data_IF_505595850668
#
_entry.id   IF_505595850668
#
_cell.length_a   1.000
_cell.length_b   1.000
_cell.length_c   1.000
_cell.angle_alpha   90.00
_cell.angle_beta   90.00
_cell.angle_gamma   90.00
#
_symmetry.space_group_name_H-M   'P 1'
#
loop_
_entity.id
_entity.type
_entity.pdbx_description
1 polymer ?
2 non-polymer ?
3 water ?
#
# COMPACT_ATOMS: atom_id res chain seq x y z
N UNK A 1 9.18 8.80 13.41
CA UNK A 1 8.21 9.79 12.95
C UNK A 1 7.87 9.56 11.48
N UNK A 2 6.69 9.01 11.22
CA UNK A 2 6.19 8.79 9.88
C UNK A 2 4.88 9.58 9.71
N UNK A 3 4.84 10.49 8.74
CA UNK A 3 3.62 11.24 8.48
C UNK A 3 2.72 10.55 7.48
N UNK A 4 1.42 10.54 7.76
CA UNK A 4 0.45 9.98 6.84
C UNK A 4 0.26 10.90 5.64
N UNK A 5 0.32 10.34 4.43
CA UNK A 5 0.16 11.15 3.22
C UNK A 5 -1.29 11.36 2.83
N UNK A 6 -2.19 10.79 3.62
CA UNK A 6 -3.62 11.02 3.42
C UNK A 6 -4.11 12.13 4.32
N UNK A 7 -3.95 11.93 5.62
CA UNK A 7 -4.45 12.88 6.61
C UNK A 7 -3.42 13.94 6.99
N UNK A 8 -2.14 13.64 6.78
CA UNK A 8 -1.08 14.59 7.08
C UNK A 8 -0.54 14.59 8.49
N UNK A 9 -1.04 13.70 9.34
CA UNK A 9 -0.60 13.65 10.73
C UNK A 9 0.40 12.51 10.96
N UNK A 10 1.27 12.69 11.97
CA UNK A 10 2.25 11.66 12.33
C UNK A 10 1.54 10.41 12.80
N UNK A 11 2.01 9.26 12.35
CA UNK A 11 1.33 8.00 12.64
C UNK A 11 1.91 7.40 13.93
N UNK A 12 1.02 7.06 14.85
CA UNK A 12 1.43 6.36 16.05
C UNK A 12 0.87 4.94 16.08
N UNK A 13 -0.27 4.74 15.42
CA UNK A 13 -0.84 3.41 15.31
C UNK A 13 -1.08 3.06 13.85
N UNK A 14 -0.64 1.87 13.42
CA UNK A 14 -0.81 1.44 12.03
C UNK A 14 -1.92 0.45 11.85
N UNK A 15 -2.51 0.45 10.66
CA UNK A 15 -3.38 -0.63 10.23
C UNK A 15 -2.58 -1.53 9.31
N UNK A 16 -2.57 -2.82 9.61
CA UNK A 16 -1.84 -3.79 8.78
C UNK A 16 -2.88 -4.57 7.99
N UNK A 17 -2.76 -4.54 6.67
CA UNK A 17 -3.74 -5.20 5.83
C UNK A 17 -3.49 -6.70 5.85
N UNK A 18 -4.54 -7.49 6.02
CA UNK A 18 -4.40 -8.93 5.87
C UNK A 18 -5.17 -9.36 4.62
N UNK A 19 -4.54 -10.16 3.73
CA UNK A 19 -3.25 -10.84 3.90
C UNK A 19 -2.04 -10.24 3.18
N UNK A 20 -2.18 -9.10 2.52
CA UNK A 20 -1.06 -8.55 1.75
C UNK A 20 0.06 -7.96 2.63
N UNK A 21 -0.28 -7.64 3.88
CA UNK A 21 0.67 -7.22 4.92
C UNK A 21 1.27 -5.82 4.79
N UNK A 22 0.73 -5.02 3.88
CA UNK A 22 1.11 -3.60 3.81
C UNK A 22 0.54 -2.82 5.00
N UNK A 23 1.20 -1.72 5.38
CA UNK A 23 0.70 -0.94 6.51
C UNK A 23 0.45 0.52 6.16
N UNK A 24 -0.51 1.10 6.87
CA UNK A 24 -0.92 2.47 6.60
C UNK A 24 -1.38 3.10 7.91
N UNK A 25 -1.50 4.42 7.92
CA UNK A 25 -2.08 5.14 9.04
C UNK A 25 -3.35 4.42 9.49
N UNK A 26 -3.45 4.06 10.77
CA UNK A 26 -4.59 3.26 11.21
C UNK A 26 -5.94 3.97 11.02
N UNK A 27 -5.99 5.25 11.38
CA UNK A 27 -7.24 6.00 11.31
C UNK A 27 -7.75 6.10 9.88
N UNK A 28 -6.85 6.35 8.94
CA UNK A 28 -7.23 6.41 7.54
C UNK A 28 -7.63 5.04 6.98
N UNK A 29 -6.92 3.99 7.37
CA UNK A 29 -7.30 2.64 7.00
C UNK A 29 -8.75 2.34 7.44
N UNK A 30 -9.07 2.61 8.70
CA UNK A 30 -10.42 2.38 9.20
C UNK A 30 -11.44 3.23 8.43
N UNK A 31 -11.17 4.52 8.33
CA UNK A 31 -12.02 5.43 7.59
C UNK A 31 -12.35 4.87 6.21
N UNK A 32 -11.30 4.45 5.51
CA UNK A 32 -11.41 3.83 4.19
C UNK A 32 -12.32 2.60 4.26
N UNK A 33 -12.13 1.78 5.29
CA UNK A 33 -12.94 0.58 5.50
C UNK A 33 -14.41 0.92 5.74
N UNK A 34 -14.64 1.92 6.58
CA UNK A 34 -15.99 2.42 6.85
C UNK A 34 -16.71 2.83 5.57
N UNK A 35 -15.96 3.31 4.59
CA UNK A 35 -16.53 3.81 3.35
C UNK A 35 -16.90 2.68 2.38
N UNK A 36 -16.48 1.46 2.71
CA UNK A 36 -16.80 0.30 1.90
C UNK A 36 -15.64 -0.21 1.04
N UNK A 37 -14.47 0.38 1.22
CA UNK A 37 -13.32 0.00 0.41
C UNK A 37 -12.70 -1.28 0.95
N UNK A 38 -12.55 -2.27 0.08
CA UNK A 38 -12.03 -3.56 0.51
C UNK A 38 -10.73 -3.91 -0.21
N UNK A 39 -10.11 -2.90 -0.79
CA UNK A 39 -8.84 -3.09 -1.47
C UNK A 39 -7.73 -2.34 -0.73
N UNK A 40 -6.53 -2.92 -0.72
CA UNK A 40 -5.38 -2.27 -0.09
C UNK A 40 -5.06 -1.00 -0.85
N UNK A 41 -4.88 0.11 -0.12
CA UNK A 41 -4.65 1.39 -0.82
C UNK A 41 -3.32 1.41 -1.57
N UNK A 42 -2.40 0.51 -1.23
CA UNK A 42 -1.08 0.54 -1.82
C UNK A 42 -0.87 -0.45 -2.96
N UNK A 43 -1.44 -1.65 -2.84
CA UNK A 43 -1.21 -2.69 -3.85
C UNK A 43 -2.51 -3.16 -4.52
N UNK A 44 -3.65 -2.74 -3.96
CA UNK A 44 -4.97 -3.09 -4.46
C UNK A 44 -5.44 -4.54 -4.24
N UNK A 45 -4.65 -5.37 -3.56
CA UNK A 45 -5.13 -6.71 -3.23
C UNK A 45 -6.38 -6.60 -2.38
N UNK A 46 -7.27 -7.60 -2.45
CA UNK A 46 -8.39 -7.69 -1.51
C UNK A 46 -7.89 -7.70 -0.07
N UNK A 47 -8.62 -7.05 0.82
CA UNK A 47 -8.28 -7.06 2.24
C UNK A 47 -9.36 -7.80 3.03
N UNK A 48 -8.95 -8.85 3.73
CA UNK A 48 -9.83 -9.65 4.57
C UNK A 48 -10.14 -8.91 5.86
N UNK A 49 -9.11 -8.36 6.50
CA UNK A 49 -9.29 -7.59 7.73
C UNK A 49 -8.11 -6.67 7.99
N UNK A 50 -8.29 -5.72 8.89
CA UNK A 50 -7.22 -4.79 9.25
C UNK A 50 -6.79 -5.01 10.70
N UNK A 51 -5.50 -5.23 10.91
CA UNK A 51 -4.93 -5.41 12.25
C UNK A 51 -4.40 -4.09 12.80
N UNK A 52 -4.61 -3.86 14.09
CA UNK A 52 -4.04 -2.67 14.71
C UNK A 52 -2.65 -3.00 15.26
N UNK A 53 -1.70 -2.11 15.00
CA UNK A 53 -0.30 -2.39 15.28
C UNK A 53 0.40 -1.11 15.72
N UNK A 54 1.14 -1.19 16.82
CA UNK A 54 1.87 -0.02 17.29
C UNK A 54 3.16 0.07 16.51
N UNK A 55 3.70 1.29 16.42
CA UNK A 55 4.83 1.59 15.56
C UNK A 55 5.97 0.58 15.67
N UNK A 56 6.36 0.26 16.90
CA UNK A 56 7.57 -0.53 17.11
C UNK A 56 7.40 -2.04 17.10
N UNK A 57 6.23 -2.52 16.69
CA UNK A 57 5.99 -3.95 16.69
C UNK A 57 6.19 -4.61 15.32
N UNK A 58 6.60 -3.84 14.31
CA UNK A 58 6.63 -4.37 12.94
C UNK A 58 8.03 -4.49 12.34
N UNK A 59 8.21 -5.50 11.49
CA UNK A 59 9.47 -5.71 10.79
C UNK A 59 9.15 -5.63 9.29
N UNK A 60 9.59 -4.56 8.63
CA UNK A 60 9.20 -4.29 7.24
C UNK A 60 10.27 -4.81 6.27
N UNK A 61 9.82 -5.42 5.18
CA UNK A 61 10.74 -5.84 4.13
C UNK A 61 11.04 -4.62 3.25
N UNK A 62 12.31 -4.28 3.07
CA UNK A 62 12.63 -3.13 2.23
C UNK A 62 13.35 -3.50 0.94
N UNK A 63 13.21 -4.75 0.52
CA UNK A 63 13.90 -5.21 -0.68
C UNK A 63 13.25 -4.51 -1.87
N UNK A 64 14.09 -4.00 -2.77
CA UNK A 64 13.66 -3.28 -3.98
C UNK A 64 14.02 -4.15 -5.20
N UNK A 65 13.01 -4.65 -5.90
CA UNK A 65 13.24 -5.46 -7.10
C UNK A 65 12.27 -5.05 -8.19
N UNK A 66 12.54 -5.46 -9.42
CA UNK A 66 11.61 -5.23 -10.51
C UNK A 66 10.35 -6.09 -10.40
N UNK A 67 9.26 -5.61 -10.99
CA UNK A 67 7.99 -6.32 -11.00
C UNK A 67 8.02 -7.57 -11.88
N UNK A 68 8.31 -7.37 -13.16
CA UNK A 68 8.49 -8.45 -14.14
C UNK A 68 7.25 -9.27 -14.50
N UNK A 69 6.06 -8.85 -14.05
CA UNK A 69 4.82 -9.48 -14.50
C UNK A 69 4.62 -9.13 -15.97
N UNK A 70 3.99 -10.03 -16.72
CA UNK A 70 3.83 -9.87 -18.17
C UNK A 70 2.37 -9.78 -18.57
N UNK A 71 2.12 -9.06 -19.67
CA UNK A 71 0.78 -8.81 -20.14
C UNK A 71 0.74 -9.08 -21.64
N UNK A 72 -0.45 -9.37 -22.16
CA UNK A 72 -0.60 -9.76 -23.58
C UNK A 72 -0.84 -8.55 -24.48
N UNK A 73 -1.12 -7.41 -23.86
CA UNK A 73 -1.30 -6.18 -24.60
C UNK A 73 -0.74 -5.01 -23.82
N UNK A 74 -0.37 -3.96 -24.54
CA UNK A 74 0.15 -2.77 -23.90
C UNK A 74 -0.95 -2.18 -23.02
N UNK A 75 -2.18 -2.22 -23.53
CA UNK A 75 -3.33 -1.77 -22.75
C UNK A 75 -3.46 -2.48 -21.40
N UNK A 76 -3.27 -3.80 -21.39
CA UNK A 76 -3.35 -4.55 -20.14
C UNK A 76 -2.19 -4.20 -19.21
N UNK A 77 -1.01 -3.98 -19.78
CA UNK A 77 0.14 -3.56 -18.96
C UNK A 77 -0.13 -2.21 -18.32
N UNK A 78 -0.71 -1.28 -19.09
CA UNK A 78 -1.04 0.02 -18.54
C UNK A 78 -2.09 -0.09 -17.43
N UNK A 79 -3.10 -0.94 -17.64
CA UNK A 79 -4.11 -1.14 -16.60
C UNK A 79 -3.49 -1.73 -15.32
N UNK A 80 -2.54 -2.64 -15.49
CA UNK A 80 -1.79 -3.20 -14.36
C UNK A 80 -1.01 -2.13 -13.59
N UNK A 81 -0.33 -1.25 -14.31
CA UNK A 81 0.42 -0.16 -13.71
C UNK A 81 -0.51 0.78 -12.93
N UNK A 82 -1.66 1.12 -13.52
CA UNK A 82 -2.63 1.98 -12.85
C UNK A 82 -3.21 1.33 -11.59
N UNK A 83 -3.29 0.01 -11.61
CA UNK A 83 -3.95 -0.76 -10.56
C UNK A 83 -2.98 -1.08 -9.41
N UNK A 84 -1.72 -1.30 -9.76
CA UNK A 84 -0.77 -1.84 -8.81
C UNK A 84 0.32 -0.88 -8.33
N UNK A 85 0.64 0.14 -9.12
CA UNK A 85 1.89 0.87 -8.89
C UNK A 85 1.77 2.34 -8.54
N UNK A 86 0.57 2.89 -8.63
CA UNK A 86 0.45 4.34 -8.58
C UNK A 86 0.56 4.88 -7.17
N UNK A 87 0.30 4.04 -6.19
CA UNK A 87 0.43 4.46 -4.80
C UNK A 87 1.41 3.58 -4.06
N UNK A 88 2.35 2.98 -4.79
CA UNK A 88 3.28 2.05 -4.17
C UNK A 88 4.69 2.63 -4.04
N UNK A 89 4.80 3.95 -4.14
CA UNK A 89 6.07 4.61 -3.92
C UNK A 89 6.74 5.03 -5.22
N UNK A 90 7.70 5.94 -5.11
CA UNK A 90 8.46 6.42 -6.26
C UNK A 90 9.20 5.27 -6.95
N UNK A 91 8.92 5.05 -8.24
CA UNK A 91 9.69 4.04 -8.96
C UNK A 91 11.17 4.42 -9.04
N UNK A 92 12.04 3.45 -8.79
CA UNK A 92 13.48 3.65 -8.88
C UNK A 92 13.93 3.62 -10.34
N UNK A 93 14.58 4.69 -10.79
CA UNK A 93 15.07 4.75 -12.17
C UNK A 93 16.47 5.36 -12.22
N UNK A 94 17.20 5.08 -13.30
CA UNK A 94 18.51 5.68 -13.46
C UNK A 94 18.35 7.20 -13.43
N UNK A 95 17.27 7.69 -14.03
CA UNK A 95 16.94 9.10 -14.00
C UNK A 95 16.85 9.65 -12.59
N UNK A 96 17.91 9.43 -11.82
CA UNK A 96 17.99 9.88 -10.44
C UNK A 96 19.39 9.62 -9.90
X LIG B 1 4.18 -4.22 -12.38
X LIG C 1 -3.88 9.19 8.03
X LIG D 1 -1.28 -4.34 -0.07
#
# INVERSE_FOLDING_TARGET
>A
VHFCDKCGLPIKVYGRMIPCKHVFCYDCAILHEKKGDKMCPGCSDPVQRIEQCTRGSLFMCSIVQGCKRTYLSQRDLQAHINHRHMRAGKPVTRASLENVH
>B hetero
1 ZN ZN
>C hetero
1 ZN ZN
>D hetero
1 ZN ZN
#
